data_IF_309649465455
#
_entry.id   IF_309649465455
#
_cell.length_a   1.000
_cell.length_b   1.000
_cell.length_c   1.000
_cell.angle_alpha   90.00
_cell.angle_beta   90.00
_cell.angle_gamma   90.00
#
_symmetry.space_group_name_H-M   'P 1'
#
loop_
_entity.id
_entity.type
_entity.pdbx_description
1 polymer ?
#
# COMPACT_ATOMS: atom_id res chain seq x y z
N UNK A 1 -24.59 2.40 7.68
CA UNK A 1 -23.11 1.50 7.52
C UNK A 1 -22.26 2.90 7.75
N UNK A 2 -22.31 4.09 8.64
CA UNK A 2 -22.08 3.97 9.86
C UNK A 2 -20.81 3.33 10.12
N UNK A 3 -19.87 4.52 10.88
CA UNK A 3 -18.43 4.59 11.47
C UNK A 3 -17.49 4.42 10.00
N UNK A 4 -16.39 5.08 9.63
CA UNK A 4 -14.89 5.03 9.26
C UNK A 4 -14.04 4.38 10.46
N UNK A 5 -14.43 3.04 10.55
CA UNK A 5 -13.90 2.41 11.92
C UNK A 5 -12.31 2.04 11.20
N UNK A 6 -11.05 2.67 11.86
CA UNK A 6 -9.84 2.29 11.87
C UNK A 6 -9.28 1.29 12.42
N UNK A 7 -8.97 -0.06 11.27
CA UNK A 7 -7.77 -0.96 11.85
C UNK A 7 -7.56 -0.79 13.04
N UNK A 8 -7.60 -1.40 14.17
CA UNK A 8 -6.79 -1.75 15.72
C UNK A 8 -6.25 -2.60 15.86
N UNK A 9 -4.96 -2.39 16.68
CA UNK A 9 -4.23 -3.77 16.54
C UNK A 9 -3.83 -3.63 18.35
N UNK A 10 -3.56 -4.26 19.18
CA UNK A 10 -2.70 -4.32 20.11
C UNK A 10 -1.46 -4.51 20.33
N UNK A 11 -0.37 -3.66 20.41
CA UNK A 11 1.24 -4.29 20.14
C UNK A 11 1.76 -4.67 21.50
N UNK A 12 1.95 -6.01 21.60
CA UNK A 12 2.31 -6.46 22.95
C UNK A 12 3.64 -6.18 23.37
N UNK A 13 4.77 -5.50 22.82
CA UNK A 13 5.82 -5.00 23.40
C UNK A 13 5.29 -3.71 24.17
N UNK A 14 4.72 -2.97 23.52
CA UNK A 14 4.45 -1.39 24.39
C UNK A 14 3.39 -1.62 25.54
N UNK A 15 1.91 -2.75 25.17
CA UNK A 15 1.27 -3.15 25.86
C UNK A 15 -0.38 -1.83 25.87
N UNK A 16 -0.10 -0.86 24.37
CA UNK A 16 -0.81 0.01 23.75
C UNK A 16 -2.11 -0.85 22.77
N UNK A 17 -2.91 0.05 22.31
CA UNK A 17 -3.55 -0.25 21.52
C UNK A 17 -3.16 0.59 19.87
N UNK A 18 -2.42 0.59 18.15
CA UNK A 18 -2.67 1.32 17.41
C UNK A 18 -3.40 1.19 16.53
N UNK A 19 -3.60 2.08 15.89
CA UNK A 19 -4.24 2.36 14.27
C UNK A 19 -3.35 2.09 13.60
N UNK A 20 -3.79 0.65 12.70
CA UNK A 20 -3.15 0.17 11.60
C UNK A 20 -2.98 1.24 10.40
N UNK A 21 -1.61 1.35 9.97
CA UNK A 21 -1.65 2.22 8.50
C UNK A 21 -1.62 1.40 7.45
N UNK A 22 -3.12 1.38 6.92
CA UNK A 22 -2.95 0.33 5.72
C UNK A 22 -2.54 1.07 4.90
N UNK A 23 -1.79 0.38 4.08
CA UNK A 23 -1.23 -0.02 2.53
C UNK A 23 -2.19 0.82 1.29
N UNK A 24 -2.37 1.84 0.87
CA UNK A 24 -3.32 1.98 -0.11
C UNK A 24 -4.91 2.08 0.17
N UNK A 25 -5.28 1.84 2.08
CA UNK A 25 -6.08 2.59 2.07
C UNK A 25 -7.32 3.46 1.77
N UNK A 26 -6.83 4.24 1.28
CA UNK A 26 -8.07 5.39 0.46
C UNK A 26 -8.57 4.39 -0.97
N UNK A 27 -7.94 4.01 -1.53
CA UNK A 27 -8.09 3.08 -2.94
C UNK A 27 -9.22 2.10 -2.39
N UNK A 28 -8.29 0.95 -1.56
CA UNK A 28 -9.16 -0.11 -0.98
C UNK A 28 -10.28 0.37 -0.64
N UNK A 29 -11.43 1.48 0.36
CA UNK A 29 -12.11 2.03 0.55
C UNK A 29 -13.04 1.93 -0.90
N UNK A 30 -12.44 3.16 -1.60
CA UNK A 30 -12.93 3.08 -2.49
C UNK A 30 -13.45 2.26 -3.74
N UNK A 31 -13.01 1.35 -3.77
CA UNK A 31 -12.79 0.10 -4.46
C UNK A 31 -14.07 -0.75 -4.24
N UNK A 32 -13.77 -0.93 -2.54
CA UNK A 32 -14.79 -1.93 -2.19
C UNK A 32 -15.98 -1.24 -1.49
N UNK A 33 -16.29 0.45 -1.09
CA UNK A 33 -17.40 0.77 -0.83
C UNK A 33 -17.88 1.37 -1.48
N UNK A 34 -17.54 1.73 -2.31
CA UNK A 34 -18.23 2.32 -3.67
C UNK A 34 -18.87 1.83 -4.84
N UNK A 35 -20.12 2.48 -5.34
CA UNK A 35 -20.70 1.74 -5.95
C UNK A 35 -19.81 1.20 -7.77
N UNK A 36 -19.55 2.70 -7.96
CA UNK A 36 -18.32 2.71 -9.11
C UNK A 36 -16.92 2.20 -9.10
N UNK A 37 -16.69 2.35 -7.75
CA UNK A 37 -15.66 1.21 -7.41
C UNK A 37 -15.53 -0.11 -7.11
N UNK A 38 -16.91 -0.85 -7.36
CA UNK A 38 -17.42 -1.98 -7.59
C UNK A 38 -17.30 -2.67 -8.80
N UNK A 39 -17.84 -1.49 -9.77
CA UNK A 39 -17.72 -1.79 -10.75
C UNK A 39 -16.29 -1.87 -11.68
N UNK A 40 -15.38 -0.34 -11.35
CA UNK A 40 -13.93 -0.76 -11.47
C UNK A 40 -13.19 -2.01 -10.97
N UNK A 41 -13.72 -2.65 -9.92
CA UNK A 41 -13.36 -3.57 -9.50
C UNK A 41 -13.22 -4.84 -10.49
N UNK A 42 -14.62 -5.10 -10.58
CA UNK A 42 -15.15 -5.96 -11.51
C UNK A 42 -14.60 -6.05 -13.49
N UNK A 43 -14.77 -4.89 -13.67
CA UNK A 43 -14.37 -4.68 -15.35
C UNK A 43 -12.64 -4.92 -15.06
N UNK A 44 -11.81 -4.06 -14.51
CA UNK A 44 -10.54 -4.04 -14.34
C UNK A 44 -9.41 -4.50 -13.09
N UNK A 45 -9.82 -4.19 -11.82
CA UNK A 45 -8.84 -4.17 -10.80
C UNK A 45 -8.61 -5.41 -10.85
N UNK A 46 -9.64 -6.71 -10.78
CA UNK A 46 -9.53 -7.95 -10.35
C UNK A 46 -8.54 -9.14 -11.66
N UNK A 47 -8.37 -8.20 -13.09
CA UNK A 47 -8.00 -8.51 -14.05
C UNK A 47 -6.53 -8.96 -14.12
N UNK A 48 -6.05 -10.34 -14.97
CA UNK A 48 -4.95 -10.18 -14.31
C UNK A 48 -3.90 -9.54 -15.49
N UNK A 49 -4.36 -9.03 -16.48
CA UNK A 49 -3.57 -7.84 -17.20
C UNK A 49 -3.38 -6.83 -16.71
N UNK A 50 -4.39 -6.24 -16.10
CA UNK A 50 -3.93 -5.25 -15.10
C UNK A 50 -3.09 -5.20 -13.88
N UNK A 51 -3.09 -6.66 -13.04
CA UNK A 51 -1.93 -7.01 -12.45
C UNK A 51 -0.62 -6.96 -13.13
N UNK A 52 -0.29 -7.23 -14.20
CA UNK A 52 0.93 -7.73 -15.25
C UNK A 52 1.02 -6.02 -15.56
N UNK A 53 -0.03 -5.37 -16.11
CA UNK A 53 0.09 -4.07 -16.03
C UNK A 53 1.54 -2.81 -15.56
N UNK A 54 0.33 -3.47 -14.26
CA UNK A 54 0.60 -2.21 -12.70
C UNK A 54 1.93 -2.45 -12.31
N UNK A 55 2.56 -4.14 -12.51
CA UNK A 55 3.77 -4.64 -11.79
C UNK A 55 4.80 -4.24 -12.76
N UNK A 56 4.53 -4.25 -13.96
CA UNK A 56 5.36 -3.88 -15.07
C UNK A 56 5.74 -2.64 -14.98
N UNK A 57 4.84 -1.36 -14.36
CA UNK A 57 4.88 0.06 -14.50
C UNK A 57 5.74 -0.06 -13.37
N UNK A 58 5.59 -0.67 -12.12
CA UNK A 58 6.67 -0.78 -10.58
C UNK A 58 8.00 -1.00 -10.84
N UNK A 59 8.50 -2.06 -12.02
CA UNK A 59 9.55 -2.90 -12.01
C UNK A 59 10.43 -1.44 -13.05
N UNK A 60 9.71 -0.48 -13.39
CA UNK A 60 10.22 0.49 -14.24
C UNK A 60 11.25 1.47 -13.29
N UNK A 61 12.79 1.89 -14.19
CA UNK A 61 13.35 2.66 -13.36
C UNK A 61 12.86 3.64 -12.37
N UNK A 62 11.86 4.63 -13.03
CA UNK A 62 11.53 5.65 -12.58
C UNK A 62 10.32 5.24 -11.20
N UNK A 63 9.48 4.01 -11.23
CA UNK A 63 8.95 3.77 -9.78
C UNK A 63 9.99 4.02 -8.18
N UNK A 64 11.49 3.83 -8.67
CA UNK A 64 12.55 4.22 -7.13
C UNK A 64 11.88 5.35 -6.58
N UNK A 65 11.35 5.84 -7.24
CA UNK A 65 10.80 7.64 -6.58
C UNK A 65 9.93 7.45 -5.41
N UNK A 66 9.28 6.31 -5.42
CA UNK A 66 8.22 5.91 -4.85
C UNK A 66 8.38 5.65 -3.37
N UNK A 67 9.96 5.26 -3.25
CA UNK A 67 10.56 3.90 -2.26
C UNK A 67 10.54 5.07 -0.87
N UNK A 68 11.34 6.43 -1.19
CA UNK A 68 11.82 7.52 -0.02
C UNK A 68 9.84 7.76 0.56
N UNK A 69 9.33 7.91 -0.21
CA UNK A 69 8.00 8.61 -0.02
C UNK A 69 7.05 7.50 1.11
N UNK A 70 7.17 5.96 0.46
CA UNK A 70 6.78 5.07 0.90
C UNK A 70 6.91 5.13 2.73
N UNK A 71 8.51 5.28 2.64
CA UNK A 71 9.40 4.37 4.06
C UNK A 71 9.07 5.15 4.65
N UNK A 72 8.52 7.19 4.44
CA UNK A 72 7.98 8.11 5.50
C UNK A 72 6.77 7.57 5.82
N UNK A 73 6.23 7.80 4.79
CA UNK A 73 4.67 7.61 4.98
C UNK A 73 4.04 6.12 5.67
N UNK A 74 4.63 5.65 5.94
CA UNK A 74 4.35 4.31 6.61
C UNK A 74 5.56 3.72 7.76
N UNK A 75 6.44 4.57 8.17
CA UNK A 75 6.89 4.32 9.43
C UNK A 75 8.16 3.44 8.97
N UNK A 76 8.51 3.10 7.94
CA UNK A 76 9.71 1.52 8.28
C UNK A 76 11.06 2.38 7.85
N UNK A 77 11.36 1.68 8.62
CA UNK A 77 12.71 1.88 9.11
C UNK A 77 14.23 1.43 8.12
N UNK A 78 14.50 2.10 7.53
CA UNK A 78 16.04 1.94 6.42
C UNK A 78 16.76 1.00 7.22
N UNK A 79 16.92 1.08 8.39
CA UNK A 79 18.12 0.79 8.90
C UNK A 79 18.04 -1.02 9.65
N UNK A 80 16.39 -1.46 9.14
CA UNK A 80 16.42 -2.75 9.00
C UNK A 80 16.72 -3.45 7.64
N UNK A 81 17.27 -2.73 6.47
CA UNK A 81 17.22 -3.38 5.56
C UNK A 81 18.42 -3.67 5.81
N UNK A 82 18.73 -5.10 4.56
CA UNK A 82 20.13 -5.51 3.99
C UNK A 82 20.53 -4.66 3.28
N UNK A 83 20.19 -3.42 2.12
CA UNK A 83 20.94 -2.59 1.47
C UNK A 83 20.06 -1.38 1.73
N UNK A 84 20.66 -0.33 1.14
CA UNK A 84 20.11 1.04 1.50
C UNK A 84 19.06 1.49 0.34
N UNK A 85 18.01 2.12 0.70
CA UNK A 85 16.93 2.23 -0.14
C UNK A 85 17.56 2.76 -1.32
N UNK A 86 18.76 3.78 -1.84
CA UNK A 86 18.97 4.01 -3.02
C UNK A 86 19.89 2.70 -3.61
N UNK A 87 20.02 1.91 -3.29
CA UNK A 87 20.79 0.73 -4.04
C UNK A 87 19.33 0.18 -4.53
N UNK A 88 18.18 0.23 -4.74
CA UNK A 88 16.73 -0.47 -5.23
C UNK A 88 16.25 0.47 -6.52
N UNK A 89 16.31 -0.34 -7.64
CA UNK A 89 16.50 0.01 -9.00
C UNK A 89 15.06 0.37 -9.52
N UNK A 90 14.17 -0.20 -8.95
CA UNK A 90 12.77 0.04 -9.08
C UNK A 90 11.57 -0.12 -7.59
N UNK A 91 11.03 0.60 -7.62
CA UNK A 91 9.89 -0.19 -6.07
C UNK A 91 9.49 -1.82 -5.70
N UNK A 92 9.45 -2.73 -6.99
CA UNK A 92 9.77 -4.04 -6.85
C UNK A 92 10.96 -4.54 -6.84
#
# INVERSE_FOLDING_TARGET
>A
MSSREAVRYFDRSTGEIYTEQIYGEASLRWVYENALGRLALESVVKRAFFSRWYGWMMDRPGSRRKIAPFLVKYGVDPAEFADPPESFRSFN
#
